data_IF_348110329512
#
_entry.id   IF_348110329512
#
_cell.length_a   1.000
_cell.length_b   1.000
_cell.length_c   1.000
_cell.angle_alpha   90.00
_cell.angle_beta   90.00
_cell.angle_gamma   90.00
#
_symmetry.space_group_name_H-M   'P 1'
#
loop_
_entity.id
_entity.type
_entity.pdbx_description
1 polymer ?
#
# COMPACT_ATOMS: atom_id res chain seq x y z
N UNK A 1 8.59 -9.56 8.14
CA UNK A 1 7.76 -10.97 8.43
C UNK A 1 7.01 -10.66 9.44
N UNK A 2 6.49 -11.62 9.78
CA UNK A 2 5.63 -11.00 11.30
C UNK A 2 5.83 -12.90 12.32
N UNK A 3 6.31 -12.62 13.56
CA UNK A 3 6.35 -13.56 14.16
C UNK A 3 5.51 -14.01 14.79
N UNK A 4 4.47 -13.99 14.99
CA UNK A 4 2.72 -14.27 15.33
C UNK A 4 1.86 -13.90 14.42
N UNK A 5 0.98 -14.01 14.60
CA UNK A 5 -0.49 -13.58 13.93
C UNK A 5 0.23 -12.02 14.27
N UNK A 6 -0.68 -11.10 13.44
CA UNK A 6 -0.25 -10.02 13.23
C UNK A 6 -1.32 -9.00 13.02
N UNK A 7 -1.76 -7.86 13.17
CA UNK A 7 -2.16 -7.04 13.05
C UNK A 7 -1.62 -5.89 12.13
N UNK A 8 -1.94 -5.90 10.62
CA UNK A 8 -0.32 -4.68 9.96
C UNK A 8 -1.60 -3.47 9.76
N UNK A 9 -0.82 -2.50 9.64
CA UNK A 9 -1.50 -1.02 9.57
C UNK A 9 -0.69 -0.11 8.58
N UNK A 10 -0.89 0.38 7.84
CA UNK A 10 -0.38 1.50 6.73
C UNK A 10 -0.79 2.52 7.18
N UNK A 11 -0.12 3.80 7.57
CA UNK A 11 -0.35 5.44 8.19
C UNK A 11 -0.01 6.00 7.07
N UNK A 12 -0.60 6.72 6.06
CA UNK A 12 0.09 8.26 5.25
C UNK A 12 -0.34 9.29 5.55
N UNK A 13 0.32 10.15 5.93
CA UNK A 13 -0.03 11.75 6.54
C UNK A 13 -0.71 11.35 7.17
N UNK A 14 -1.09 10.37 8.81
CA UNK A 14 -1.30 10.64 9.82
C UNK A 14 -3.04 9.74 9.78
N UNK A 15 -3.63 9.25 8.38
CA UNK A 15 -4.52 8.21 8.22
C UNK A 15 -4.04 7.08 8.03
N UNK A 16 -4.95 6.65 8.60
CA UNK A 16 -4.83 4.74 7.83
C UNK A 16 -5.47 4.47 6.43
N UNK A 17 -4.44 4.10 5.73
CA UNK A 17 -4.89 3.98 4.38
C UNK A 17 -5.06 2.37 4.40
N UNK A 18 -4.73 1.32 4.79
CA UNK A 18 -4.78 -0.02 4.84
C UNK A 18 -4.21 -0.66 6.53
N UNK A 19 -5.27 -1.47 6.26
CA UNK A 19 -5.00 -2.35 7.88
C UNK A 19 -5.70 -3.96 7.26
N UNK A 20 -5.09 -5.53 8.00
CA UNK A 20 -4.99 -6.21 7.70
C UNK A 20 -4.31 -7.37 8.57
N UNK A 21 -4.75 -8.57 9.30
CA UNK A 21 -4.37 -9.26 9.67
C UNK A 21 -3.73 -10.54 8.92
N UNK A 22 -2.33 -10.50 9.21
CA UNK A 22 -1.45 -11.63 8.76
C UNK A 22 -1.26 -12.90 9.18
N UNK A 23 -1.24 -13.82 8.74
CA UNK A 23 -0.57 -15.26 9.67
C UNK A 23 0.98 -15.08 10.03
N UNK A 24 1.56 -15.33 11.04
CA UNK A 24 3.08 -15.56 11.19
C UNK A 24 3.70 -15.93 9.19
N UNK A 25 4.90 -15.08 9.23
CA UNK A 25 5.89 -15.39 8.23
C UNK A 25 6.00 -14.22 7.32
N UNK A 26 6.32 -14.41 6.19
CA UNK A 26 6.34 -14.09 4.96
C UNK A 26 5.00 -12.87 4.35
N UNK A 27 4.89 -11.68 4.56
CA UNK A 27 3.45 -11.67 3.94
C UNK A 27 4.21 -10.06 3.27
N UNK A 28 3.30 -10.54 2.59
CA UNK A 28 2.83 -8.74 0.75
C UNK A 28 1.84 -8.28 1.15
N UNK A 29 2.20 -6.84 0.28
CA UNK A 29 0.91 -5.64 0.97
C UNK A 29 0.59 -5.58 -0.69
N UNK A 30 -0.03 -6.11 -1.40
CA UNK A 30 -0.23 -5.76 -2.61
C UNK A 30 -1.34 -4.75 -3.07
N UNK A 31 -2.05 -5.01 -2.41
CA UNK A 31 -3.75 -4.09 -2.47
C UNK A 31 -3.85 -2.91 -1.66
N UNK A 32 -2.24 -2.10 -1.15
CA UNK A 32 -2.31 -0.65 -0.68
C UNK A 32 -2.69 0.37 -1.62
N UNK A 33 -4.11 1.07 -1.72
CA UNK A 33 -4.23 2.18 -2.19
C UNK A 33 -3.67 3.47 -2.10
N UNK A 34 -2.59 4.20 -1.98
CA UNK A 34 -2.14 4.84 -1.76
C UNK A 34 -3.01 6.00 -2.23
N UNK A 35 -3.44 7.15 -1.17
CA UNK A 35 -4.42 8.55 -1.49
C UNK A 35 -4.12 9.07 -2.84
N UNK A 36 -3.03 8.78 -3.52
CA UNK A 36 -2.41 9.65 -4.60
C UNK A 36 -1.36 10.41 -4.13
N UNK A 37 -1.20 11.04 -3.14
CA UNK A 37 -0.08 11.79 -2.68
C UNK A 37 1.05 11.45 -2.30
N UNK A 38 2.38 11.56 -2.55
CA UNK A 38 3.88 11.18 -2.54
C UNK A 38 3.69 11.34 -0.67
N UNK A 39 4.64 10.67 -0.11
CA UNK A 39 4.89 10.93 1.29
C UNK A 39 5.33 9.42 2.23
N UNK A 40 5.67 9.38 2.80
CA UNK A 40 6.50 8.24 4.10
C UNK A 40 5.23 7.85 4.01
N UNK A 41 5.16 6.45 4.08
CA UNK A 41 4.42 5.08 4.68
C UNK A 41 4.21 4.71 6.07
N UNK A 42 4.36 5.06 6.91
CA UNK A 42 4.14 4.63 8.33
C UNK A 42 3.74 2.81 8.50
N UNK A 43 4.52 2.03 8.26
CA UNK A 43 4.18 0.80 8.15
C UNK A 43 4.14 0.18 9.94
N UNK A 44 3.16 -0.05 10.80
CA UNK A 44 3.06 -0.91 11.96
C UNK A 44 2.33 -2.18 12.01
N UNK A 45 3.15 -3.11 12.54
CA UNK A 45 3.16 -4.38 12.82
C UNK A 45 2.79 -4.72 14.58
N UNK A 46 1.85 -5.13 14.73
CA UNK A 46 1.15 -5.22 16.07
C UNK A 46 1.52 -6.98 15.88
N UNK A 47 1.93 -7.89 16.59
CA UNK A 47 1.80 -8.92 17.05
C UNK A 47 0.87 -9.01 18.13
N UNK A 48 0.66 -10.77 18.38
CA UNK A 48 -0.55 -11.19 19.18
C UNK A 48 0.11 -11.50 20.52
N UNK A 49 1.50 -11.67 20.58
CA UNK A 49 2.45 -11.58 21.62
C UNK A 49 2.24 -9.92 22.39
N UNK A 50 1.66 -9.49 21.80
CA UNK A 50 1.65 -7.82 22.46
C UNK A 50 3.10 -6.78 21.99
N UNK A 51 3.67 -7.49 21.27
CA UNK A 51 5.06 -6.59 20.28
C UNK A 51 4.40 -6.05 19.35
N UNK A 52 5.27 -4.80 19.21
CA UNK A 52 5.04 -4.27 18.10
C UNK A 52 6.58 -3.55 17.56
N UNK A 53 6.59 -3.26 16.08
CA UNK A 53 7.24 -2.97 15.07
C UNK A 53 6.53 -2.48 14.24
N UNK A 54 7.34 -0.51 14.28
CA UNK A 54 7.26 0.34 13.10
C UNK A 54 8.14 0.53 12.42
N UNK A 55 7.93 0.56 11.06
CA UNK A 55 8.93 1.20 10.02
C UNK A 55 8.29 1.85 9.11
N UNK A 56 9.16 2.70 8.45
CA UNK A 56 9.03 3.95 7.69
C UNK A 56 9.43 3.63 6.31
N UNK A 57 8.41 3.45 5.30
CA UNK A 57 8.69 2.98 3.72
C UNK A 57 8.61 4.48 3.05
N UNK A 58 9.60 4.86 2.69
CA UNK A 58 9.40 5.90 1.44
C UNK A 58 8.28 5.64 0.58
N UNK A 59 7.25 6.30 -0.29
CA UNK A 59 6.70 6.12 -1.04
C UNK A 59 6.66 7.63 -1.68
N UNK A 60 6.74 7.12 -3.33
CA UNK A 60 6.76 8.45 -4.31
C UNK A 60 5.71 7.94 -5.04
N UNK A 61 4.57 8.61 -4.88
CA UNK A 61 3.41 8.20 -5.75
C UNK A 61 4.17 8.36 -6.98
N UNK A 62 4.29 7.41 -7.97
CA UNK A 62 4.67 7.76 -9.49
C UNK A 62 3.23 8.40 -10.14
N UNK A 63 3.08 9.68 -10.60
CA UNK A 63 1.77 9.82 -11.48
C UNK A 63 2.29 9.29 -12.35
N UNK A 64 1.22 8.44 -13.05
CA UNK A 64 1.06 7.69 -14.46
C UNK A 64 0.21 6.39 -14.96
N UNK A 65 0.48 5.89 -14.04
CA UNK A 65 -0.12 3.54 -14.64
C UNK A 65 -1.66 4.25 -14.76
N UNK A 66 -2.08 5.02 -15.60
CA UNK A 66 -3.72 5.18 -15.65
C UNK A 66 -3.88 6.19 -16.41
N UNK A 67 -3.11 6.02 -17.61
CA UNK A 67 -3.10 7.01 -18.88
C UNK A 67 -3.25 5.82 -19.69
N UNK A 68 -3.98 5.24 -20.10
CA UNK A 68 -4.27 5.26 -21.60
C UNK A 68 -3.44 3.50 -22.67
N UNK A 69 -4.22 2.46 -22.21
CA UNK A 69 -4.18 1.77 -23.01
C UNK A 69 -5.61 1.50 -23.58
N UNK A 70 -5.82 2.31 -24.04
CA UNK A 70 -7.16 2.18 -25.26
C UNK A 70 -6.91 3.12 -26.06
N UNK A 71 -6.35 2.93 -27.48
CA UNK A 71 -6.70 3.78 -29.04
C UNK A 71 -7.76 3.13 -29.25
N UNK A 72 -9.03 4.23 -29.65
CA UNK A 72 -10.28 3.81 -30.42
C UNK A 72 -9.75 4.11 -31.20
N UNK A 73 -8.84 3.59 -32.39
CA UNK A 73 -8.37 4.11 -33.85
C UNK A 73 -9.65 4.25 -34.10
N UNK A 74 -10.34 5.69 -34.36
CA UNK A 74 -11.49 6.64 -35.50
C UNK A 74 -10.91 7.63 -35.72
N UNK A 75 -10.74 7.87 -36.85
CA UNK A 75 -10.99 8.65 -38.03
C UNK A 75 -10.58 7.99 -39.75
N UNK A 76 -12.39 7.49 -39.99
CA UNK A 76 -12.42 7.28 -41.49
C UNK A 76 -12.86 8.99 -41.75
N UNK A 77 -12.79 9.55 -43.17
CA UNK A 77 -13.85 10.04 -43.44
C UNK A 77 -12.55 11.56 -43.90
N UNK A 78 -12.49 11.63 -44.81
CA UNK A 78 -12.38 12.93 -46.20
C UNK A 78 -11.80 12.51 -47.24
#
# INVERSE_FOLDING_TARGET
MARTNALVKVIQNGNVIYQENVPPGQFTLDSIQPTGSAGDLLVVVREADGSQQSFTVPFSAVPGMLKQGVEPVQRGGG
#
